data_IF_102435949712
#
_entry.id   IF_102435949712
#
_cell.length_a   1.000
_cell.length_b   1.000
_cell.length_c   1.000
_cell.angle_alpha   90.00
_cell.angle_beta   90.00
_cell.angle_gamma   90.00
#
_symmetry.space_group_name_H-M   'P 1'
#
loop_
_entity.id
_entity.type
_entity.pdbx_description
1 polymer ?
#
# COMPACT_ATOMS: atom_id res chain seq x y z
N UNK A 1 -2.18 -2.76 9.97
CA UNK A 1 -1.46 -4.02 10.60
C UNK A 1 -0.68 -4.75 10.08
N UNK A 2 0.50 -5.42 11.20
CA UNK A 2 1.56 -5.93 10.28
C UNK A 2 1.12 -7.48 10.28
N UNK A 3 0.94 -8.18 8.75
CA UNK A 3 0.94 -9.46 9.09
C UNK A 3 2.30 -10.08 8.26
N UNK A 4 2.69 -11.53 8.71
CA UNK A 4 3.77 -11.82 8.13
C UNK A 4 2.92 -13.31 7.73
N UNK A 5 3.16 -13.69 6.52
CA UNK A 5 2.55 -14.74 5.75
C UNK A 5 3.36 -15.58 5.35
N UNK A 6 3.19 -16.76 5.46
CA UNK A 6 3.93 -18.02 5.16
C UNK A 6 3.66 -18.81 4.02
N UNK A 7 4.24 -18.77 2.75
CA UNK A 7 3.53 -19.26 1.79
C UNK A 7 4.30 -20.95 1.18
N UNK A 8 3.95 -22.08 1.61
CA UNK A 8 4.50 -22.92 1.00
C UNK A 8 4.57 -23.13 -0.45
N UNK A 9 5.69 -23.60 -1.32
CA UNK A 9 5.53 -23.94 -2.25
C UNK A 9 4.65 -24.93 -2.70
N UNK A 10 4.07 -24.58 -4.41
CA UNK A 10 2.71 -25.90 -4.50
C UNK A 10 3.59 -26.21 -5.41
N UNK A 11 3.29 -27.38 -6.19
CA UNK A 11 4.05 -28.18 -7.01
C UNK A 11 3.58 -27.38 -8.54
N UNK A 12 2.93 -26.86 -8.47
CA UNK A 12 2.96 -26.08 -9.76
C UNK A 12 3.63 -24.37 -9.91
N UNK A 13 4.03 -24.39 -8.95
CA UNK A 13 5.30 -23.40 -9.42
C UNK A 13 4.80 -21.87 -9.43
N UNK A 14 3.34 -21.72 -8.70
CA UNK A 14 2.94 -20.52 -8.48
C UNK A 14 2.33 -20.20 -7.35
N UNK A 15 2.36 -19.21 -6.48
CA UNK A 15 2.09 -18.74 -5.60
C UNK A 15 0.08 -18.78 -5.54
N UNK A 16 -0.19 -18.31 -6.57
CA UNK A 16 -2.03 -18.01 -6.36
C UNK A 16 -2.26 -16.64 -5.58
N UNK A 17 -1.49 -15.53 -5.85
CA UNK A 17 -1.67 -14.31 -5.71
C UNK A 17 -1.29 -13.48 -7.39
N UNK A 18 -1.81 -11.73 -7.28
CA UNK A 18 -1.32 -11.13 -8.16
C UNK A 18 -0.77 -9.94 -7.65
N UNK A 19 0.24 -8.93 -8.07
CA UNK A 19 1.10 -7.94 -7.72
C UNK A 19 0.64 -6.80 -8.38
N UNK A 20 0.10 -5.99 -7.88
CA UNK A 20 0.04 -5.17 -8.91
C UNK A 20 0.73 -3.63 -8.08
N UNK A 21 1.15 -2.56 -8.73
CA UNK A 21 2.02 -1.15 -8.40
C UNK A 21 1.54 0.08 -10.11
N UNK A 22 1.79 1.13 -8.91
CA UNK A 22 1.83 2.35 -9.61
C UNK A 22 2.90 2.87 -9.92
N UNK A 23 3.43 3.32 -11.10
CA UNK A 23 4.83 4.06 -11.13
C UNK A 23 5.85 4.99 -9.95
N UNK A 24 4.30 5.38 -8.91
CA UNK A 24 4.96 6.09 -7.80
C UNK A 24 4.88 5.87 -6.63
N UNK A 25 3.93 4.35 -6.70
CA UNK A 25 3.83 3.74 -5.17
C UNK A 25 5.09 3.26 -4.84
N UNK A 26 5.70 3.23 -3.76
CA UNK A 26 6.29 2.80 -2.98
C UNK A 26 6.95 1.05 -3.16
N UNK A 27 5.75 0.53 -2.82
CA UNK A 27 5.47 -1.35 -2.36
C UNK A 27 4.11 -1.21 -3.30
N UNK A 28 4.76 -2.53 -4.24
CA UNK A 28 3.33 -2.95 -4.77
C UNK A 28 2.11 -3.79 -3.64
N UNK A 29 1.05 -3.71 -4.09
CA UNK A 29 -0.45 -4.53 -3.75
C UNK A 29 -0.64 -5.72 -3.90
N UNK A 30 -1.52 -6.74 -3.41
CA UNK A 30 -1.85 -7.72 -3.63
C UNK A 30 -3.64 -6.95 -4.37
N UNK A 31 -3.54 -7.47 -5.60
CA UNK A 31 -4.84 -6.88 -6.34
C UNK A 31 -5.49 -8.59 -6.82
N UNK A 32 -4.98 -9.37 -6.43
CA UNK A 32 -5.56 -11.23 -6.46
C UNK A 32 -5.19 -12.10 -5.99
N UNK A 33 -6.08 -12.67 -5.24
CA UNK A 33 -5.60 -13.69 -4.41
C UNK A 33 -6.47 -15.11 -4.78
N UNK A 34 -5.51 -16.32 -5.42
CA UNK A 34 -6.53 -17.50 -6.06
C UNK A 34 -7.30 -17.97 -5.28
N UNK A 35 -8.26 -18.19 -4.79
CA UNK A 35 -9.12 -19.74 -3.89
C UNK A 35 -8.64 -20.80 -4.24
N UNK A 36 -8.75 -21.44 -2.62
CA UNK A 36 -7.49 -22.70 -2.48
C UNK A 36 -5.74 -22.70 -2.92
N UNK A 37 -5.36 -21.51 -3.07
CA UNK A 37 -3.82 -21.33 -3.34
C UNK A 37 -3.09 -21.22 -2.33
N UNK A 38 -1.20 -21.52 -2.37
CA UNK A 38 -0.83 -21.16 -1.35
C UNK A 38 -0.92 -20.23 -0.88
N UNK A 39 -1.39 -18.90 -1.69
CA UNK A 39 -1.33 -17.74 -0.82
C UNK A 39 -2.39 -17.40 -0.07
N UNK A 40 -3.73 -17.57 -0.66
CA UNK A 40 -4.80 -17.82 0.38
C UNK A 40 -4.64 -18.52 1.79
N UNK A 41 -4.06 -19.85 1.30
CA UNK A 41 -3.99 -20.20 2.76
C UNK A 41 -2.81 -19.52 4.05
N UNK A 42 -1.56 -19.17 3.22
CA UNK A 42 -1.21 -18.10 4.03
C UNK A 42 -1.26 -16.79 4.45
N UNK A 43 -2.66 -16.69 4.15
CA UNK A 43 -3.02 -15.65 5.30
C UNK A 43 -3.31 -14.30 4.18
N UNK A 44 -2.92 -14.60 2.96
CA UNK A 44 -2.60 -13.00 2.28
C UNK A 44 -4.01 -12.57 1.62
N UNK A 45 -4.27 -11.40 1.47
CA UNK A 45 -5.91 -10.79 1.50
C UNK A 45 -5.68 -9.77 0.68
N UNK A 46 -6.43 -9.52 -0.33
CA UNK A 46 -6.64 -8.75 -1.49
C UNK A 46 -6.45 -7.35 -0.38
N UNK A 47 -5.59 -6.27 -1.42
CA UNK A 47 -5.29 -4.46 -0.89
C UNK A 47 -4.43 -5.02 0.18
N UNK A 48 -3.48 -5.83 0.60
CA UNK A 48 -2.29 -6.16 1.23
C UNK A 48 -1.36 -5.72 0.49
N UNK A 49 -0.37 -4.78 1.46
CA UNK A 49 0.89 -3.54 0.74
C UNK A 49 2.14 -4.99 0.82
N UNK A 50 2.87 -5.43 0.31
CA UNK A 50 4.23 -6.20 0.14
C UNK A 50 5.26 -4.94 0.66
N UNK A 51 5.82 -5.06 1.80
CA UNK A 51 6.85 -4.59 2.48
C UNK A 51 8.42 -5.57 2.85
N UNK A 52 8.62 -6.42 3.19
CA UNK A 52 9.52 -7.55 2.54
C UNK A 52 9.12 -8.72 2.15
N UNK A 53 9.98 -9.15 1.20
CA UNK A 53 9.66 -10.93 0.24
C UNK A 53 11.16 -11.26 1.15
N UNK A 54 11.32 -12.54 2.06
CA UNK A 54 12.12 -13.50 2.92
C UNK A 54 13.05 -12.51 3.88
N UNK A 55 12.07 -11.13 4.23
CA UNK A 55 13.46 -10.46 5.26
C UNK A 55 13.62 -9.45 4.76
N UNK A 56 13.77 -9.14 3.61
CA UNK A 56 14.25 -7.80 2.55
C UNK A 56 13.18 -7.01 2.36
N UNK A 57 13.16 -5.92 2.40
CA UNK A 57 12.72 -4.78 1.93
C UNK A 57 12.72 -4.92 0.62
N UNK A 58 11.46 -4.34 -0.14
CA UNK A 58 11.00 -4.57 -1.42
C UNK A 58 10.87 -3.41 -2.04
N UNK A 59 10.98 -2.20 -0.97
CA UNK A 59 11.07 -0.58 -1.53
C UNK A 59 11.70 -0.70 -3.20
N UNK A 60 10.64 0.07 -3.37
CA UNK A 60 11.24 0.46 -5.23
C UNK A 60 11.30 -0.60 -6.50
N UNK A 61 11.28 -1.62 -5.81
CA UNK A 61 11.17 -3.14 -7.02
C UNK A 61 10.36 -3.33 -7.39
N UNK A 62 10.39 -3.34 -8.51
CA UNK A 62 10.11 -3.54 -9.96
C UNK A 62 9.36 -4.63 -9.64
N UNK A 63 8.11 -5.57 -10.30
CA UNK A 63 7.33 -6.71 -9.99
C UNK A 63 8.33 -7.72 -10.37
N UNK A 64 9.11 -7.37 -11.57
CA UNK A 64 9.73 -8.53 -12.43
C UNK A 64 11.37 -8.62 -11.47
N UNK A 65 11.67 -7.78 -10.92
CA UNK A 65 12.55 -7.97 -9.90
C UNK A 65 12.06 -8.77 -8.68
N UNK A 66 11.18 -8.78 -8.08
CA UNK A 66 10.41 -9.91 -7.11
C UNK A 66 10.55 -10.81 -7.71
N UNK A 67 9.99 -11.07 -8.95
CA UNK A 67 10.13 -12.46 -9.91
C UNK A 67 11.30 -13.00 -9.89
N UNK A 68 12.02 -12.10 -9.64
CA UNK A 68 13.37 -13.11 -9.86
C UNK A 68 14.07 -13.37 -8.38
N UNK A 69 14.42 -12.81 -7.88
CA UNK A 69 14.07 -12.86 -6.11
C UNK A 69 13.61 -14.06 -5.66
N UNK A 70 12.05 -14.00 -5.87
CA UNK A 70 11.38 -15.38 -5.79
C UNK A 70 12.04 -16.39 -6.57
N UNK A 71 12.45 -16.59 -7.71
CA UNK A 71 13.03 -17.53 -8.61
C UNK A 71 14.68 -17.98 -8.14
N UNK A 72 14.79 -17.08 -8.03
CA UNK A 72 16.27 -17.56 -7.55
C UNK A 72 16.25 -18.05 -5.93
N UNK A 73 15.10 -17.86 -4.84
CA UNK A 73 15.01 -18.60 -3.86
C UNK A 73 14.43 -20.22 -3.94
N UNK A 74 13.57 -19.89 -4.80
CA UNK A 74 13.16 -21.17 -5.29
C UNK A 74 14.18 -22.33 -5.62
N UNK A 75 15.08 -21.87 -6.65
CA UNK A 75 17.02 -22.39 -7.11
C UNK A 75 17.49 -22.99 -5.86
N UNK A 76 17.20 -22.66 -4.97
CA UNK A 76 18.13 -22.52 -3.72
C UNK A 76 17.93 -23.66 -3.07
N UNK A 77 16.34 -24.01 -3.26
CA UNK A 77 15.60 -25.61 -2.72
C UNK A 77 14.63 -24.85 -1.61
N UNK A 78 14.52 -23.92 -1.47
CA UNK A 78 13.36 -23.80 -0.22
C UNK A 78 11.79 -24.06 -0.41
N UNK A 79 11.66 -24.57 0.27
CA UNK A 79 9.90 -24.57 0.16
C UNK A 79 9.02 -23.85 0.64
N UNK A 80 9.50 -22.97 1.08
CA UNK A 80 8.86 -21.81 1.93
C UNK A 80 9.58 -20.11 1.72
N UNK A 81 8.42 -19.22 1.32
CA UNK A 81 8.53 -17.76 1.25
C UNK A 81 8.23 -17.39 2.05
N UNK A 82 8.46 -15.97 2.72
CA UNK A 82 8.08 -15.44 4.05
C UNK A 82 7.65 -14.01 3.35
N UNK A 83 6.19 -13.50 3.86
CA UNK A 83 5.86 -12.02 3.35
C UNK A 83 5.81 -11.31 4.12
N UNK A 84 6.18 -10.15 4.74
CA UNK A 84 5.70 -9.18 5.46
C UNK A 84 5.08 -8.29 4.47
N UNK A 85 3.59 -8.27 4.88
CA UNK A 85 2.46 -7.62 4.64
C UNK A 85 1.96 -6.33 5.74
N UNK A 86 1.71 -5.54 5.09
CA UNK A 86 0.81 -4.00 5.80
C UNK A 86 -0.69 -4.27 5.32
N UNK A 87 -1.19 -4.37 6.18
CA UNK A 87 -3.19 -5.20 6.13
C UNK A 87 -3.78 -3.68 6.73
N UNK A 88 -4.58 -2.42 6.11
CA UNK A 88 -5.19 -1.88 6.39
C UNK A 88 -6.08 -2.05 7.25
N UNK A 89 -6.37 -1.96 8.74
CA UNK A 89 -7.41 -2.24 8.94
C UNK A 89 -9.02 -1.46 8.55
N UNK A 90 -10.24 -1.93 8.48
CA UNK A 90 -11.23 -1.37 8.35
C UNK A 90 -11.44 -0.92 9.84
N UNK A 91 -11.23 0.13 9.66
CA UNK A 91 -12.01 1.21 10.74
C UNK A 91 -13.64 0.28 11.27
N UNK A 92 -14.06 0.22 12.39
CA UNK A 92 -14.59 -0.40 13.31
C UNK A 92 -15.13 1.23 13.97
N UNK A 93 -15.48 1.89 13.17
CA UNK A 93 -16.63 2.76 14.12
C UNK A 93 -17.68 2.44 13.42
N UNK A 94 -18.72 2.09 14.27
CA UNK A 94 -20.31 1.80 14.00
C UNK A 94 -20.47 3.39 13.79
N UNK A 95 -19.98 4.44 13.61
CA UNK A 95 -20.47 5.57 13.51
C UNK A 95 -20.08 6.34 11.48
N UNK A 96 -18.91 5.44 11.19
CA UNK A 96 -18.85 5.87 10.17
C UNK A 96 -19.67 5.32 8.90
N UNK A 97 -20.07 6.38 8.19
CA UNK A 97 -20.67 6.04 7.19
C UNK A 97 -19.90 5.25 5.90
N UNK A 98 -20.72 4.44 5.28
CA UNK A 98 -20.30 3.35 5.36
C UNK A 98 -19.95 3.79 3.25
N UNK A 99 -20.27 4.99 3.22
CA UNK A 99 -19.91 5.85 1.66
C UNK A 99 -18.75 6.43 1.38
N UNK A 100 -18.14 6.86 3.01
CA UNK A 100 -16.47 7.00 3.42
C UNK A 100 -15.75 5.77 2.64
N UNK A 101 -16.30 4.43 3.07
CA UNK A 101 -15.75 3.12 2.98
C UNK A 101 -14.77 3.05 1.33
N UNK A 102 -15.07 3.82 0.77
CA UNK A 102 -13.90 4.32 -1.07
C UNK A 102 -12.73 4.39 -0.24
N UNK A 103 -11.70 3.40 -0.41
CA UNK A 103 -10.43 3.43 -0.40
C UNK A 103 -9.39 4.39 -1.62
N UNK A 104 -9.67 5.49 -1.05
CA UNK A 104 -9.19 6.43 -1.46
C UNK A 104 -8.46 7.20 -0.25
N UNK A 105 -7.07 7.16 0.33
CA UNK A 105 -6.71 8.01 0.99
C UNK A 105 -7.04 9.52 0.63
N UNK A 106 -8.20 10.55 0.95
CA UNK A 106 -8.25 11.70 0.65
C UNK A 106 -7.17 12.44 1.54
N UNK A 107 -6.87 13.35 1.40
CA UNK A 107 -5.62 14.05 2.08
C UNK A 107 -6.74 15.38 2.13
N UNK A 108 -7.36 15.41 3.20
CA UNK A 108 -7.69 17.17 3.79
C UNK A 108 -6.84 17.48 3.91
N UNK A 109 -7.26 19.19 3.65
CA UNK A 109 -6.29 20.10 4.05
C UNK A 109 -5.52 20.39 5.66
N UNK A 110 -4.64 20.69 5.91
CA UNK A 110 -3.55 21.20 5.01
C UNK A 110 -2.83 19.88 4.87
N UNK A 111 -2.28 19.85 3.59
CA UNK A 111 -1.68 18.69 2.73
C UNK A 111 -0.62 18.80 2.77
N UNK A 112 0.51 18.12 2.56
CA UNK A 112 1.81 18.99 2.50
C UNK A 112 2.76 18.07 1.76
N UNK A 113 3.85 18.37 1.51
CA UNK A 113 4.90 18.00 0.50
C UNK A 113 6.35 17.63 0.49
N UNK A 114 6.56 16.72 -0.22
CA UNK A 114 8.16 16.18 -0.12
C UNK A 114 8.82 16.98 -1.54
N UNK A 115 9.78 17.28 -1.84
CA UNK A 115 10.63 17.69 -2.53
C UNK A 115 10.28 17.23 -3.61
N UNK A 116 10.17 15.64 -3.73
CA UNK A 116 9.98 15.13 -4.96
C UNK A 116 8.25 14.83 -5.42
N UNK A 117 7.73 15.46 -4.77
CA UNK A 117 6.24 15.62 -4.95
C UNK A 117 4.97 15.12 -4.21
N UNK A 118 5.71 13.64 -3.73
CA UNK A 118 4.71 13.02 -2.81
C UNK A 118 4.26 14.05 -2.05
N UNK A 119 2.56 14.05 -1.67
CA UNK A 119 1.90 14.04 -1.07
C UNK A 119 1.42 13.66 0.66
N UNK A 120 1.12 14.13 1.77
CA UNK A 120 1.18 13.79 3.11
C UNK A 120 0.16 14.71 3.61
N UNK A 121 -1.03 14.43 4.29
CA UNK A 121 -1.77 14.80 5.47
C UNK A 121 -0.86 15.17 6.86
N UNK A 122 -1.61 15.85 7.25
CA UNK A 122 -0.92 16.92 8.66
C UNK A 122 -0.80 15.92 9.62
N UNK A 123 -1.09 14.91 10.23
CA UNK A 123 -1.07 13.87 10.72
C UNK A 123 0.78 12.79 10.35
N UNK A 124 0.38 12.70 9.13
CA UNK A 124 1.82 12.03 8.70
C UNK A 124 2.97 12.77 8.36
N UNK A 125 2.78 14.09 8.47
CA UNK A 125 3.60 14.91 8.21
C UNK A 125 4.31 15.19 9.87
N UNK A 126 3.43 15.34 10.81
CA UNK A 126 3.65 15.40 12.74
C UNK A 126 4.75 13.88 12.91
N UNK A 127 4.54 13.36 11.98
CA UNK A 127 4.96 11.50 12.94
C UNK A 127 6.56 11.04 12.12
N UNK A 128 6.82 11.65 11.11
CA UNK A 128 7.76 11.57 10.14
C UNK A 128 8.80 12.71 10.10
N UNK A 129 10.09 12.57 10.14
CA UNK A 129 10.91 13.16 9.33
C UNK A 129 11.19 12.87 8.04
N UNK A 130 10.82 12.19 7.51
CA UNK A 130 11.47 11.54 5.95
C UNK A 130 9.91 11.16 4.95
N UNK A 131 10.34 11.40 4.08
CA UNK A 131 8.96 11.00 3.43
C UNK A 131 8.53 9.45 3.18
N UNK A 132 7.36 9.05 3.61
CA UNK A 132 7.18 7.79 3.54
C UNK A 132 7.05 6.99 2.77
N UNK A 133 6.64 7.91 1.45
CA UNK A 133 7.12 7.16 0.08
C UNK A 133 8.34 7.06 -0.51
N UNK A 134 9.07 8.04 -0.64
CA UNK A 134 10.87 8.26 -1.25
C UNK A 134 12.07 8.87 0.01
N UNK A 135 11.16 8.62 1.32
CA UNK A 135 12.48 8.76 2.26
C UNK A 135 13.37 9.82 2.29
N UNK A 136 13.44 10.64 1.05
CA UNK A 136 13.95 11.77 1.34
C UNK A 136 13.32 12.62 2.60
N UNK A 137 14.66 13.76 3.53
CA UNK A 137 14.19 13.88 4.24
C UNK A 137 12.98 15.12 3.96
N UNK A 138 11.93 15.57 5.12
CA UNK A 138 11.40 16.42 5.12
C UNK A 138 11.35 17.69 5.62
N UNK A 139 11.50 18.67 4.44
CA UNK A 139 12.44 20.36 5.05
C UNK A 139 11.33 21.23 5.73
N UNK A 140 11.51 22.75 6.11
CA UNK A 140 10.46 23.53 6.64
C UNK A 140 9.79 23.70 6.11
N UNK A 141 9.53 23.48 5.01
CA UNK A 141 8.79 24.34 3.05
C UNK A 141 8.33 23.38 3.09
N UNK A 142 6.58 23.24 3.68
CA UNK A 142 5.89 21.85 4.39
C UNK A 142 4.45 22.16 3.38
N UNK A 143 3.70 22.93 3.14
CA UNK A 143 2.29 23.04 2.97
C UNK A 143 1.49 22.94 1.27
N UNK A 144 1.10 22.11 0.70
CA UNK A 144 0.98 21.80 -0.74
C UNK A 144 -0.65 22.54 -0.90
N UNK A 145 -0.01 23.84 -1.01
CA UNK A 145 -1.31 24.68 -1.26
C UNK A 145 -1.80 24.07 -3.01
N UNK A 146 -1.35 23.13 -3.76
CA UNK A 146 -2.44 23.07 -4.93
C UNK A 146 -3.22 21.84 -4.36
N UNK A 147 -2.33 20.72 -3.45
CA UNK A 147 -3.34 20.02 -3.03
C UNK A 147 -4.87 20.43 -1.81
N UNK A 148 -4.15 21.27 -1.30
CA UNK A 148 -5.39 21.71 -0.70
C UNK A 148 -6.44 23.19 -1.33
N UNK A 149 -6.70 23.30 -2.55
CA UNK A 149 -6.93 23.89 -3.46
C UNK A 149 -8.08 23.22 -4.08
N UNK A 150 -7.23 22.01 -4.62
CA UNK A 150 -7.50 21.27 -5.48
C UNK A 150 -8.93 20.30 -4.45
N UNK A 151 -8.89 19.92 -3.07
CA UNK A 151 -9.31 19.48 -2.55
C UNK A 151 -10.89 20.07 -2.28
N UNK A 152 -10.67 21.31 -1.75
CA UNK A 152 -11.94 22.62 -2.01
C UNK A 152 -12.41 23.09 -3.08
N UNK A 153 -12.05 22.87 -3.98
CA UNK A 153 -12.37 22.48 -5.93
C UNK A 153 -13.41 21.53 -5.35
N UNK A 154 -12.65 20.56 -5.62
CA UNK A 154 -13.25 19.38 -5.80
C UNK A 154 -14.56 19.10 -4.68
N UNK A 155 -14.69 19.34 -3.82
CA UNK A 155 -15.87 19.54 -2.51
C UNK A 155 -16.50 20.17 -2.57
N UNK A 156 -16.37 21.45 -3.39
CA UNK A 156 -17.18 22.78 -3.88
C UNK A 156 -17.94 22.61 -4.88
N UNK A 157 -17.45 21.31 -5.75
CA UNK A 157 -17.96 21.44 -7.38
C UNK A 157 -18.64 20.09 -6.91
N UNK A 158 -18.38 19.07 -5.85
CA UNK A 158 -19.04 17.90 -6.04
C UNK A 158 -19.32 17.83 -4.40
N UNK A 159 -20.42 18.57 -4.09
CA UNK A 159 -21.15 18.22 -2.57
C UNK A 159 -21.65 16.77 -2.77
N UNK A 160 -21.19 16.74 -1.65
CA UNK A 160 -21.88 15.01 -1.06
C UNK A 160 -23.21 15.23 -0.58
N UNK A 161 -24.45 15.35 -1.07
CA UNK A 161 -25.49 15.54 -0.53
C UNK A 161 -25.90 14.43 -0.24
N UNK A 162 -25.16 14.42 1.06
CA UNK A 162 -26.45 13.54 2.10
C UNK A 162 -26.81 11.80 1.82
N UNK A 163 -25.67 11.27 1.01
CA UNK A 163 -25.82 9.61 0.94
C UNK A 163 -25.61 9.59 -0.89
N UNK A 164 -24.72 8.44 -0.23
CA UNK A 164 -24.14 7.75 -1.17
C UNK A 164 -23.41 8.32 -2.52
N UNK A 165 -22.20 8.75 -2.44
CA UNK A 165 -21.20 8.42 -3.69
C UNK A 165 -20.09 7.19 -3.64
#
# INVERSE_FOLDING_TARGET
MLQLCTIYACANGTLGLNLSRAPWDPYPWVSGVQAKSSAERGGVRLGDTLLELNGADVLGLRISELASRLQDHWQSGAEVVTLMMWRQQASSDPNEDPAEASHAVVIKPPGWQCCNGHVLCNNCRSRSVKCPVCRVPLGPRGRCLLSDKLFTLLAESFPCDGGKC
#
